data_IF_645720849965
#
_entry.id   IF_645720849965
#
_cell.length_a   1.000
_cell.length_b   1.000
_cell.length_c   1.000
_cell.angle_alpha   90.00
_cell.angle_beta   90.00
_cell.angle_gamma   90.00
#
_symmetry.space_group_name_H-M   'P 1'
#
loop_
_entity.id
_entity.type
_entity.pdbx_description
1 polymer ?
#
# COMPACT_ATOMS: atom_id res chain seq x y z
N UNK A 1 -15.51 14.97 -4.55
CA UNK A 1 -15.85 14.41 -5.93
C UNK A 1 -14.58 14.07 -6.54
N UNK A 2 -14.01 13.15 -6.85
CA UNK A 2 -13.21 12.38 -7.61
C UNK A 2 -12.74 12.79 -8.62
N UNK A 3 -14.02 12.93 -9.34
CA UNK A 3 -14.22 12.47 -10.85
C UNK A 3 -14.22 11.44 -11.32
N UNK A 4 -14.26 10.53 -11.16
CA UNK A 4 -14.36 9.15 -11.99
C UNK A 4 -14.57 8.61 -12.62
N UNK A 5 -15.63 9.27 -13.20
CA UNK A 5 -16.13 9.56 -14.58
C UNK A 5 -15.03 10.01 -15.60
N UNK A 6 -14.05 10.92 -15.42
CA UNK A 6 -13.18 11.03 -16.41
C UNK A 6 -11.44 10.71 -16.21
N UNK A 7 -11.38 10.03 -14.83
CA UNK A 7 -9.99 9.37 -14.30
C UNK A 7 -10.17 8.37 -13.91
N UNK A 8 -9.15 7.06 -14.40
CA UNK A 8 -9.71 6.05 -13.50
C UNK A 8 -9.15 6.36 -12.23
N UNK A 9 -10.15 5.13 -11.34
CA UNK A 9 -9.97 5.19 -9.99
C UNK A 9 -9.31 3.90 -9.29
N UNK A 10 -8.20 3.32 -8.61
CA UNK A 10 -8.19 2.28 -8.26
C UNK A 10 -8.05 2.97 -6.45
N UNK A 11 -8.90 1.65 -5.96
CA UNK A 11 -9.00 1.07 -4.44
C UNK A 11 -8.35 0.21 -3.89
N UNK A 12 -7.72 0.79 -2.98
CA UNK A 12 -6.96 -0.08 -2.02
C UNK A 12 -7.52 -0.40 -0.87
N UNK A 13 -8.18 -1.03 -0.28
CA UNK A 13 -9.08 -1.30 0.64
C UNK A 13 -8.10 -1.51 1.89
N UNK A 14 -8.37 -0.90 3.31
CA UNK A 14 -7.80 -0.73 4.51
C UNK A 14 -8.83 -1.90 5.17
N UNK A 15 -7.95 -2.31 6.71
CA UNK A 15 -8.57 -3.10 7.81
C UNK A 15 -9.97 -3.16 8.10
N UNK A 16 -10.06 -1.49 8.21
CA UNK A 16 -11.89 -1.40 8.24
C UNK A 16 -12.86 -1.19 7.57
N UNK A 17 -12.36 -1.71 5.69
CA UNK A 17 -13.38 -1.89 4.89
C UNK A 17 -13.68 -3.10 5.29
N UNK A 18 -13.22 -4.62 5.95
CA UNK A 18 -13.34 -5.25 5.45
C UNK A 18 -14.31 -5.93 6.87
N UNK A 19 -14.48 -5.16 7.61
CA UNK A 19 -15.17 -5.36 8.87
C UNK A 19 -16.72 -5.55 8.96
N UNK A 20 -17.90 -4.78 7.63
CA UNK A 20 -19.15 -5.14 7.97
C UNK A 20 -20.07 -4.93 6.65
N UNK A 21 -21.01 -5.14 6.58
CA UNK A 21 -21.91 -6.03 5.62
C UNK A 21 -21.34 -5.62 4.15
N UNK A 22 -20.94 -4.89 3.81
CA UNK A 22 -20.53 -4.16 2.56
C UNK A 22 -19.25 -4.70 2.09
N UNK A 23 -18.69 -5.00 3.08
CA UNK A 23 -17.30 -6.00 2.49
C UNK A 23 -16.96 -6.59 1.61
N UNK A 24 -17.86 -7.47 1.33
CA UNK A 24 -18.14 -8.46 0.40
C UNK A 24 -18.30 -7.67 -1.07
N UNK A 25 -19.23 -6.83 -0.97
CA UNK A 25 -19.89 -6.33 -1.97
C UNK A 25 -18.92 -5.29 -3.16
N UNK A 26 -17.68 -4.79 -1.81
CA UNK A 26 -16.44 -3.99 -2.57
C UNK A 26 -15.58 -4.73 -4.09
N UNK A 27 -15.69 -5.93 -4.06
CA UNK A 27 -15.05 -6.30 -4.73
C UNK A 27 -16.16 -5.90 -5.97
N UNK A 28 -17.13 -6.26 -6.37
CA UNK A 28 -18.28 -5.92 -7.33
C UNK A 28 -17.97 -4.38 -7.42
N UNK A 29 -17.99 -3.66 -6.72
CA UNK A 29 -18.19 -2.03 -6.71
C UNK A 29 -16.91 -1.46 -7.41
N UNK A 30 -15.95 -1.91 -7.36
CA UNK A 30 -14.54 -1.64 -7.56
C UNK A 30 -13.80 -2.33 -8.83
N UNK A 31 -14.69 -3.61 -9.71
CA UNK A 31 -14.18 -4.12 -10.74
C UNK A 31 -12.88 -4.47 -10.26
N UNK A 32 -12.40 -5.22 -9.13
CA UNK A 32 -10.85 -5.59 -9.53
C UNK A 32 -10.46 -6.86 -10.26
N UNK A 33 -9.76 -6.24 -10.86
CA UNK A 33 -8.70 -7.14 -11.86
C UNK A 33 -8.93 -8.95 -11.62
N UNK A 34 -9.84 -9.72 -12.05
CA UNK A 34 -9.29 -11.44 -11.95
C UNK A 34 -10.42 -11.40 -10.38
N UNK A 35 -10.97 -10.52 -9.87
CA UNK A 35 -11.61 -10.60 -8.45
C UNK A 35 -10.44 -10.95 -7.53
N UNK A 36 -9.51 -10.20 -7.70
CA UNK A 36 -8.47 -10.29 -6.67
C UNK A 36 -8.45 -8.69 -5.71
N UNK A 37 -8.26 -8.34 -4.84
CA UNK A 37 -8.14 -7.27 -4.20
C UNK A 37 -6.38 -6.61 -4.14
N UNK A 38 -5.70 -7.69 -5.19
CA UNK A 38 -4.75 -7.12 -5.12
C UNK A 38 -4.20 -7.60 -6.47
N UNK A 39 -3.26 -6.60 -7.06
CA UNK A 39 -2.81 -6.80 -8.49
C UNK A 39 -1.57 -6.01 -8.56
N UNK A 40 -1.43 -5.93 -9.81
CA UNK A 40 -0.35 -4.76 -10.64
C UNK A 40 -0.55 -4.45 -12.05
N UNK A 41 -0.37 -3.12 -12.15
CA UNK A 41 -0.17 -2.48 -13.78
C UNK A 41 0.29 -1.75 -14.13
N UNK A 42 0.58 -1.32 -15.30
CA UNK A 42 1.16 -0.31 -15.74
C UNK A 42 0.32 0.86 -16.00
N UNK A 43 1.48 2.18 -15.68
CA UNK A 43 0.99 3.13 -15.92
C UNK A 43 1.83 4.29 -16.50
N UNK A 44 1.80 4.37 -17.63
CA UNK A 44 3.00 4.80 -18.80
C UNK A 44 3.70 3.03 -18.39
N UNK A 45 5.27 3.64 -18.13
CA UNK A 45 6.37 3.31 -18.20
C UNK A 45 6.54 2.85 -16.54
N UNK A 46 5.65 3.09 -15.86
CA UNK A 46 5.67 2.80 -14.54
C UNK A 46 4.83 1.58 -14.21
N UNK A 47 5.25 0.79 -13.29
CA UNK A 47 5.10 -0.14 -12.95
C UNK A 47 4.12 -0.27 -11.18
N UNK A 48 2.74 -0.06 -11.18
CA UNK A 48 2.29 0.04 -9.57
C UNK A 48 1.89 -1.67 -9.32
N UNK A 49 2.55 -1.87 -8.37
CA UNK A 49 2.39 -3.36 -7.30
C UNK A 49 0.97 -2.74 -6.30
N UNK A 50 0.09 -3.14 -5.92
CA UNK A 50 -1.21 -3.01 -5.10
C UNK A 50 -1.38 -4.39 -4.05
N UNK A 51 -1.15 -3.97 -3.39
CA UNK A 51 -1.41 -5.55 -1.96
C UNK A 51 -2.23 -5.35 -1.16
N UNK A 52 -3.66 -5.91 -0.93
CA UNK A 52 -4.67 -6.37 0.30
C UNK A 52 -3.86 -6.57 1.52
N UNK A 53 -4.01 -6.01 2.85
CA UNK A 53 -3.21 -6.63 4.13
C UNK A 53 -4.67 -7.33 4.71
N UNK A 54 -5.62 -7.48 4.45
CA UNK A 54 -6.56 -7.65 4.88
C UNK A 54 -7.11 -6.95 6.58
N UNK A 55 -6.80 -7.50 7.83
CA UNK A 55 -6.64 -7.13 8.81
C UNK A 55 -5.10 -6.92 9.43
N UNK A 56 -5.60 -6.33 10.10
CA UNK A 56 -3.88 -5.62 10.87
C UNK A 56 -3.19 -6.80 11.82
N UNK A 57 -3.56 -7.79 11.87
CA UNK A 57 -3.67 -8.44 13.11
C UNK A 57 -3.49 -10.17 12.67
N UNK A 58 -3.27 -10.88 13.07
CA UNK A 58 -3.37 -12.54 13.01
C UNK A 58 -4.36 -12.54 13.29
N UNK A 59 -5.22 -13.80 12.20
CA UNK A 59 -6.70 -14.48 12.46
C UNK A 59 -7.22 -14.79 13.43
N UNK A 60 -6.22 -15.35 14.51
CA UNK A 60 -6.16 -15.85 15.50
C UNK A 60 -6.09 -14.72 17.06
N UNK A 61 -5.97 -13.53 16.82
CA UNK A 61 -6.18 -12.75 17.16
C UNK A 61 -7.48 -12.66 18.54
N UNK A 62 -7.43 -12.43 19.25
CA UNK A 62 -8.70 -12.31 20.36
C UNK A 62 -10.01 -11.40 19.79
N UNK A 63 -9.53 -10.14 19.49
CA UNK A 63 -9.85 -9.07 18.94
C UNK A 63 -11.42 -9.96 17.89
N UNK A 64 -10.74 -10.25 16.87
CA UNK A 64 -11.43 -10.96 16.23
C UNK A 64 -12.75 -12.21 16.08
N UNK A 65 -12.48 -12.54 17.21
CA UNK A 65 -12.97 -13.40 18.18
C UNK A 65 -13.54 -14.60 16.92
N UNK A 66 -12.42 -14.90 16.50
CA UNK A 66 -12.61 -16.12 15.30
C UNK A 66 -13.06 -15.74 13.89
N UNK A 67 -13.95 -14.67 13.87
CA UNK A 67 -14.17 -14.38 12.24
C UNK A 67 -13.26 -14.02 11.88
N UNK A 68 -12.33 -14.00 11.17
CA UNK A 68 -11.02 -13.37 10.48
C UNK A 68 -10.50 -14.98 9.78
N UNK A 69 -10.24 -14.73 8.30
CA UNK A 69 -9.63 -15.35 7.48
C UNK A 69 -8.54 -15.15 6.62
N UNK A 70 -7.73 -14.32 6.76
CA UNK A 70 -6.95 -13.62 5.70
C UNK A 70 -5.73 -14.38 5.50
N UNK A 71 -5.04 -15.44 6.15
CA UNK A 71 -4.47 -16.18 6.16
C UNK A 71 -3.59 -16.36 4.61
N UNK A 72 -4.61 -16.81 4.20
CA UNK A 72 -4.29 -17.49 2.89
C UNK A 72 -4.12 -16.48 2.12
N UNK A 73 -4.84 -15.75 1.96
CA UNK A 73 -4.99 -14.32 1.01
C UNK A 73 -3.48 -13.58 1.34
N UNK A 74 -3.04 -13.77 2.46
CA UNK A 74 -1.89 -13.13 2.87
C UNK A 74 -0.65 -13.94 1.64
N UNK A 75 -0.65 -15.53 2.13
CA UNK A 75 0.17 -16.33 1.34
C UNK A 75 0.25 -16.24 -0.12
N UNK A 76 -1.40 -16.51 -0.62
CA UNK A 76 -1.66 -15.91 -1.98
C UNK A 76 -0.42 -14.59 -2.81
N UNK A 77 -0.98 -13.39 -1.74
CA UNK A 77 0.37 -12.91 -2.25
C UNK A 77 1.90 -12.48 -2.30
N UNK A 78 2.12 -13.59 -1.21
CA UNK A 78 3.68 -13.39 -1.01
C UNK A 78 4.14 -14.47 -2.34
N UNK A 79 3.17 -15.73 -2.58
CA UNK A 79 3.10 -16.06 -4.10
C UNK A 79 3.46 -15.26 -5.51
N UNK A 80 2.01 -14.16 -4.77
CA UNK A 80 2.20 -13.31 -6.28
C UNK A 80 3.44 -12.31 -6.56
N UNK A 81 3.96 -11.76 -5.33
CA UNK A 81 4.87 -11.04 -5.20
C UNK A 81 6.26 -11.79 -5.97
N UNK A 82 6.49 -12.60 -5.44
CA UNK A 82 7.65 -13.45 -6.50
C UNK A 82 7.47 -13.66 -7.74
N UNK A 83 6.43 -14.20 -8.09
CA UNK A 83 6.25 -14.11 -9.64
C UNK A 83 5.69 -12.75 -10.20
N UNK A 84 5.58 -11.55 -9.68
CA UNK A 84 5.35 -10.11 -10.00
C UNK A 84 7.22 -9.61 -10.18
N UNK A 85 7.78 -9.68 -8.87
CA UNK A 85 9.31 -9.46 -9.35
C UNK A 85 9.72 -10.01 -10.21
N UNK A 86 9.46 -11.10 -10.38
CA UNK A 86 10.39 -12.06 -11.50
C UNK A 86 9.63 -11.47 -13.15
N UNK A 87 8.54 -10.96 -12.96
CA UNK A 87 8.31 -10.47 -14.62
C UNK A 87 8.87 -9.68 -15.28
N UNK A 88 8.40 -9.41 -16.63
CA UNK A 88 8.95 -9.47 -17.62
C UNK A 88 8.03 -7.58 -17.34
N UNK A 89 7.17 -7.49 -17.01
CA UNK A 89 6.48 -6.35 -16.64
C UNK A 89 7.54 -5.32 -16.06
N UNK A 90 7.21 -5.99 -14.38
CA UNK A 90 8.25 -5.21 -13.18
C UNK A 90 9.78 -4.59 -13.94
N UNK A 91 10.36 -5.89 -14.42
CA UNK A 91 11.72 -5.47 -14.81
C UNK A 91 12.35 -4.22 -15.61
N UNK A 92 10.93 -4.02 -17.05
CA UNK A 92 11.55 -3.15 -17.83
C UNK A 92 10.66 -2.06 -17.43
N UNK A 93 9.61 -1.56 -16.16
CA UNK A 93 9.52 -0.58 -16.14
C UNK A 93 10.42 0.35 -15.76
N UNK A 94 10.42 1.72 -15.96
CA UNK A 94 11.59 2.63 -15.23
C UNK A 94 11.17 3.34 -14.04
N UNK A 95 10.07 3.18 -13.21
CA UNK A 95 9.88 3.61 -12.08
C UNK A 95 8.57 2.36 -11.53
N UNK A 96 8.55 1.52 -10.03
CA UNK A 96 8.16 0.80 -9.56
C UNK A 96 7.41 1.56 -8.30
N UNK A 97 6.67 1.33 -7.99
CA UNK A 97 6.04 1.86 -6.69
C UNK A 97 4.87 0.78 -6.38
N UNK A 98 4.42 0.72 -4.95
CA UNK A 98 3.92 -0.44 -4.00
C UNK A 98 3.26 0.27 -3.54
N UNK A 99 2.11 0.19 -3.38
CA UNK A 99 1.33 0.79 -2.47
C UNK A 99 0.21 -0.11 -1.68
N UNK A 100 0.19 0.10 -0.43
CA UNK A 100 -0.54 -0.71 0.50
C UNK A 100 -1.26 -0.53 1.80
N UNK A 101 -2.06 -0.51 2.47
CA UNK A 101 -2.75 0.16 3.72
C UNK A 101 -1.38 0.00 4.75
N UNK A 102 -1.25 -1.22 5.44
CA UNK A 102 -0.69 -1.37 6.55
C UNK A 102 0.43 -1.38 6.28
N UNK A 103 1.51 0.00 6.84
CA UNK A 103 3.07 -0.23 6.11
C UNK A 103 3.34 -1.79 7.40
N UNK A 104 4.36 -2.30 6.58
CA UNK A 104 5.46 -3.13 6.86
C UNK A 104 6.45 -3.00 7.47
N UNK A 105 7.12 -1.69 7.26
CA UNK A 105 8.48 -1.06 7.78
C UNK A 105 7.90 -0.27 8.61
N UNK A 106 8.72 0.16 9.38
CA UNK A 106 8.67 1.38 10.38
C UNK A 106 9.06 0.98 12.13
N UNK A 107 9.23 1.86 12.91
CA UNK A 107 9.51 0.93 14.34
C UNK A 107 8.38 1.82 15.26
N UNK A 108 8.47 1.35 16.19
CA UNK A 108 7.43 1.80 17.63
C UNK A 108 6.30 0.97 17.20
N UNK A 109 4.85 1.36 18.34
CA UNK A 109 3.63 0.32 18.79
C UNK A 109 2.86 0.57 17.75
N UNK A 110 3.01 1.40 16.42
CA UNK A 110 2.10 1.33 15.41
C UNK A 110 2.43 0.66 14.03
N UNK A 111 3.94 0.10 14.27
CA UNK A 111 4.57 -1.01 13.29
C UNK A 111 4.69 -2.54 13.80
N UNK A 112 4.84 -2.69 15.35
CA UNK A 112 5.62 -3.59 15.60
C UNK A 112 5.04 -4.43 16.03
N UNK A 113 3.71 -4.32 16.31
CA UNK A 113 2.70 -5.39 17.43
C UNK A 113 1.70 -5.95 16.12
N UNK A 114 2.05 -6.73 16.21
CA UNK A 114 1.66 -8.47 15.10
C UNK A 114 1.08 -7.92 13.52
N UNK A 115 2.07 -7.47 13.10
CA UNK A 115 2.11 -7.35 11.64
C UNK A 115 2.02 -8.41 10.70
N UNK A 116 1.19 -9.35 10.51
CA UNK A 116 0.93 -10.78 9.77
C UNK A 116 1.41 -10.24 8.41
N UNK A 117 1.17 -9.50 7.99
CA UNK A 117 2.09 -8.93 6.58
C UNK A 117 3.45 -8.65 6.45
N UNK A 118 4.35 -8.19 7.30
CA UNK A 118 5.43 -8.47 7.64
C UNK A 118 5.83 -10.10 7.90
N UNK A 119 5.59 -10.68 8.43
CA UNK A 119 5.73 -11.94 8.49
C UNK A 119 5.88 -12.43 7.04
N UNK A 120 5.01 -12.40 6.35
CA UNK A 120 4.75 -13.19 4.89
C UNK A 120 5.24 -12.59 3.42
N UNK A 121 5.49 -10.78 3.74
CA UNK A 121 6.02 -10.54 2.78
C UNK A 121 7.26 -9.79 3.15
N UNK A 122 7.49 -9.22 4.59
CA UNK A 122 8.89 -8.84 4.79
C UNK A 122 10.49 -9.24 4.18
N UNK A 123 11.13 -10.09 4.24
CA UNK A 123 11.58 -10.92 3.36
C UNK A 123 11.83 -10.64 2.17
N UNK A 124 10.13 -10.36 1.39
CA UNK A 124 10.77 -10.59 -0.29
C UNK A 124 10.48 -8.70 -0.80
N UNK A 125 10.08 -8.29 0.54
CA UNK A 125 9.71 -6.48 0.13
C UNK A 125 11.06 -5.83 0.40
N UNK A 126 11.72 -6.37 1.39
CA UNK A 126 13.35 -5.90 1.98
C UNK A 126 14.07 -5.69 0.91
N UNK A 127 13.72 -6.66 -0.42
CA UNK A 127 15.05 -6.79 -1.18
C UNK A 127 14.50 -6.49 -2.71
N UNK A 128 13.06 -5.81 -2.35
CA UNK A 128 12.86 -5.63 -3.75
C UNK A 128 13.00 -3.67 -4.13
N UNK A 129 12.99 -4.01 -5.65
CA UNK A 129 13.32 -2.17 -6.44
C UNK A 129 12.14 -1.68 -6.63
N UNK A 130 11.35 -1.17 -5.04
CA UNK A 130 10.68 -0.26 -5.59
C UNK A 130 11.28 1.03 -5.54
N UNK A 131 10.80 1.81 -6.12
CA UNK A 131 10.86 3.49 -6.00
C UNK A 131 10.41 3.95 -4.28
N UNK A 132 9.40 3.67 -4.44
CA UNK A 132 8.60 3.94 -3.21
C UNK A 132 7.72 3.17 -2.30
N UNK A 133 7.15 3.13 -1.36
CA UNK A 133 5.98 2.59 -0.36
C UNK A 133 5.38 3.72 -0.25
N UNK A 134 3.92 3.45 -0.24
CA UNK A 134 2.93 4.19 -0.10
C UNK A 134 1.97 3.78 0.66
N UNK A 135 1.76 4.23 2.20
CA UNK A 135 1.06 3.80 2.84
C UNK A 135 -0.06 4.30 3.36
N UNK A 136 -0.91 3.94 4.42
CA UNK A 136 -1.75 4.16 5.60
C UNK A 136 -1.40 3.71 6.99
N UNK A 137 -2.79 3.77 7.49
CA UNK A 137 -3.23 3.13 8.44
C UNK A 137 -3.07 3.59 9.87
N UNK A 138 -1.71 4.14 10.13
CA UNK A 138 -1.32 4.58 11.24
C UNK A 138 -2.13 6.03 11.79
N UNK A 139 -2.68 6.63 11.08
CA UNK A 139 -3.08 7.91 11.07
C UNK A 139 -2.40 8.66 11.68
N UNK A 140 -1.22 8.50 11.16
CA UNK A 140 0.08 9.74 11.23
C UNK A 140 0.77 9.73 10.16
N UNK A 141 1.14 10.94 9.66
CA UNK A 141 2.19 11.10 8.60
C UNK A 141 3.36 10.68 8.94
N UNK A 142 3.93 9.78 8.27
CA UNK A 142 5.56 9.07 8.25
C UNK A 142 5.98 9.30 7.59
N UNK A 143 8.02 9.83 7.59
CA UNK A 143 8.58 9.11 6.34
C UNK A 143 9.39 8.02 7.38
N UNK A 144 9.96 7.44 6.34
CA UNK A 144 10.92 6.40 6.72
C UNK A 144 11.85 5.53 5.87
N UNK A 145 12.68 6.75 6.00
CA UNK A 145 14.08 6.79 4.98
C UNK A 145 14.49 5.54 4.54
N UNK A 146 14.92 4.69 3.13
CA UNK A 146 15.75 3.63 3.14
C UNK A 146 16.36 3.49 4.15
N UNK A 147 16.41 2.04 4.69
CA UNK A 147 17.86 1.53 5.40
C UNK A 147 17.48 1.76 6.84
N UNK A 148 16.02 2.47 6.77
CA UNK A 148 15.60 2.59 8.55
C UNK A 148 15.11 1.36 9.10
N UNK A 149 15.17 0.63 8.88
CA UNK A 149 13.49 -0.49 8.83
C UNK A 149 14.15 -2.27 8.54
N UNK A 150 15.32 -1.92 7.52
CA UNK A 150 15.67 -3.13 6.80
C UNK A 150 14.80 -2.96 4.77
N UNK A 151 14.06 -1.89 4.72
CA UNK A 151 13.35 -1.43 3.40
C UNK A 151 14.40 -1.26 3.04
N UNK A 152 14.51 -1.44 1.31
CA UNK A 152 15.19 -0.87 0.09
C UNK A 152 14.99 0.02 -0.43
N UNK A 153 13.54 1.00 0.35
CA UNK A 153 12.86 1.94 -0.71
C UNK A 153 12.41 2.46 0.11
N UNK A 154 12.00 4.55 0.03
CA UNK A 154 11.58 5.08 1.28
C UNK A 154 10.56 4.31 1.87
N UNK A 155 9.85 4.87 2.67
CA UNK A 155 8.19 4.54 2.76
C UNK A 155 7.42 5.35 3.36
N UNK A 156 6.39 5.89 2.93
CA UNK A 156 5.98 7.12 3.28
C UNK A 156 4.23 6.77 3.41
N UNK A 157 4.20 7.02 4.44
CA UNK A 157 2.88 6.78 5.39
C UNK A 157 2.04 8.09 5.63
N UNK A 158 0.32 8.08 4.86
CA UNK A 158 -0.41 8.97 4.81
C UNK A 158 -0.82 9.62 6.57
N UNK A 159 -1.42 10.76 6.50
CA UNK A 159 -2.24 10.92 7.96
C UNK A 159 -3.50 10.08 8.38
N UNK A 160 -4.07 10.70 9.10
CA UNK A 160 -5.50 10.23 9.63
C UNK A 160 -6.66 10.62 8.61
N UNK A 161 -7.86 10.47 9.07
CA UNK A 161 -8.94 10.63 8.53
C UNK A 161 -9.33 11.89 8.78
N UNK A 162 -9.28 12.62 9.72
CA UNK A 162 -9.51 14.11 10.72
C UNK A 162 -8.87 15.23 9.25
N UNK A 163 -9.67 16.24 9.31
CA UNK A 163 -9.15 17.44 8.14
C UNK A 163 -7.92 17.78 8.81
N UNK A 164 -7.27 17.71 10.10
CA UNK A 164 -6.21 18.54 11.15
C UNK A 164 -5.05 17.49 10.66
N UNK A 165 -5.64 16.14 10.23
CA UNK A 165 -4.57 15.13 10.02
C UNK A 165 -4.19 14.51 8.85
N UNK A 166 -5.20 14.89 8.18
CA UNK A 166 -5.54 14.26 6.44
C UNK A 166 -4.38 15.05 5.33
N UNK A 167 -4.10 14.25 4.89
CA UNK A 167 -2.64 14.30 3.77
C UNK A 167 -3.42 13.76 2.05
N UNK A 168 -2.78 14.38 1.73
CA UNK A 168 -2.73 13.69 0.01
C UNK A 168 -1.57 13.89 -0.75
N UNK A 169 -1.42 12.57 -1.28
CA UNK A 169 0.25 12.42 -1.94
C UNK A 169 0.06 12.56 -3.68
N UNK A 170 0.71 13.35 -3.91
CA UNK A 170 0.94 13.82 -5.56
C UNK A 170 2.43 12.84 -5.89
N UNK A 171 2.10 11.72 -6.58
CA UNK A 171 3.41 11.50 -7.38
C UNK A 171 2.79 11.66 -9.12
N UNK A 172 4.56 12.27 -9.20
CA UNK A 172 4.28 12.83 -10.99
C UNK A 172 5.66 12.57 -11.16
N UNK A 173 5.24 11.70 -12.76
CA UNK A 173 6.74 11.64 -13.20
C UNK A 173 6.59 12.24 -14.81
N UNK A 174 7.88 12.98 -15.01
CA UNK A 174 8.56 13.49 -16.23
C UNK A 174 9.66 13.26 -16.70
N UNK A 175 9.65 12.36 -17.66
CA UNK A 175 10.74 11.64 -18.60
C UNK A 175 11.06 10.47 -17.60
N UNK A 176 12.17 10.45 -16.66
CA UNK A 176 12.67 9.71 -15.54
C UNK A 176 12.59 10.23 -14.83
N UNK A 177 12.49 11.41 -14.44
CA UNK A 177 11.96 11.82 -13.48
C UNK A 177 10.99 11.50 -12.44
N UNK A 178 10.89 10.58 -11.03
CA UNK A 178 9.53 11.18 -10.55
C UNK A 178 9.55 11.82 -9.24
N UNK A 179 8.32 12.32 -8.69
CA UNK A 179 8.48 12.95 -7.44
C UNK A 179 7.22 12.71 -7.18
N UNK A 180 7.09 12.71 -5.39
CA UNK A 180 6.11 12.26 -4.57
C UNK A 180 6.45 13.76 -3.70
N UNK A 181 4.93 14.01 -3.59
CA UNK A 181 4.79 15.21 -2.30
C UNK A 181 3.58 14.73 -2.00
N UNK A 182 3.83 15.14 -0.46
CA UNK A 182 2.92 15.09 0.34
C UNK A 182 2.54 16.37 1.37
N UNK A 183 0.81 16.57 1.03
CA UNK A 183 0.19 17.97 1.67
C UNK A 183 -0.84 17.32 2.37
N UNK A 184 -0.43 18.58 3.26
CA UNK A 184 -1.48 18.60 4.37
C UNK A 184 -3.17 18.85 3.94
N UNK A 185 -3.65 19.00 4.55
CA UNK A 185 -5.22 19.87 4.26
C UNK A 185 -5.65 20.81 3.97
N UNK A 186 -4.34 21.89 4.12
CA UNK A 186 -4.18 23.02 3.50
C UNK A 186 -3.54 23.39 2.43
N UNK A 187 -3.04 22.35 2.24
CA UNK A 187 -2.33 22.02 0.50
C UNK A 187 -1.06 22.47 0.87
N UNK A 188 -0.24 22.52 2.27
CA UNK A 188 1.05 22.90 2.40
C UNK A 188 1.60 21.42 2.61
N UNK A 189 3.02 21.44 1.71
CA UNK A 189 4.04 20.17 1.76
C UNK A 189 4.48 19.88 2.77
N UNK A 190 4.84 18.77 3.36
CA UNK A 190 4.81 18.59 4.33
C UNK A 190 6.03 17.54 4.37
N UNK A 191 6.43 17.07 2.78
CA UNK A 191 7.32 16.27 2.42
C UNK A 191 7.56 16.21 0.64
N UNK A 192 8.81 16.25 0.47
CA UNK A 192 8.95 16.10 -1.13
C UNK A 192 9.83 14.98 -1.52
N UNK A 193 9.88 14.32 -2.24
CA UNK A 193 11.12 12.92 -2.45
C UNK A 193 11.25 13.29 -4.00
N UNK A 194 12.35 13.33 -4.49
CA UNK A 194 13.16 12.94 -6.01
C UNK A 194 13.36 11.46 -5.74
N UNK A 195 12.42 10.57 -6.64
CA UNK A 195 12.26 8.88 -6.60
C UNK A 195 13.31 8.31 -7.80
#
# INVERSE_FOLDING_TARGET
TVGADRVPVFYIRGNHEIRNAYSIGLRSLFDYVGDKTYGAFNWGDTRIVMLDCGEDKPDTHWVYYGLNDFSDLRKAQAGFLKEELASRAFKKASKRVLIHHVPIFGKGEDYDSYNPCRDEWGAILEKAPFAVSINAHTHRFAYIPEGADGNNYPVVVGGGYRMDGATVMILQKKGKEMTLRVLNAKGETLKELNL
#
